data_IF_334820276428
#
_entry.id   IF_334820276428
#
_cell.length_a   1.000
_cell.length_b   1.000
_cell.length_c   1.000
_cell.angle_alpha   90.00
_cell.angle_beta   90.00
_cell.angle_gamma   90.00
#
_symmetry.space_group_name_H-M   'P 1'
#
loop_
_entity.id
_entity.type
_entity.pdbx_description
1 polymer ?
#
# COMPACT_ATOMS: atom_id res chain seq x y z
N UNK A 1 -96.01 4.16 -12.52
CA UNK A 1 -94.94 3.92 -13.52
C UNK A 1 -93.44 3.94 -13.25
N UNK A 2 -92.60 2.94 -13.31
CA UNK A 2 -91.89 2.41 -14.45
C UNK A 2 -90.68 3.98 -14.47
N UNK A 3 -89.49 3.48 -13.75
CA UNK A 3 -88.37 2.56 -14.76
C UNK A 3 -87.23 3.46 -15.00
N UNK A 4 -86.45 3.41 -15.16
CA UNK A 4 -85.35 3.93 -15.23
C UNK A 4 -84.35 5.20 -14.34
N UNK A 5 -83.34 4.27 -13.77
CA UNK A 5 -81.82 4.88 -13.87
C UNK A 5 -81.55 4.39 -12.08
N UNK A 6 -80.70 3.31 -12.52
CA UNK A 6 -79.01 3.09 -12.10
C UNK A 6 -78.52 2.33 -12.44
N UNK A 7 -77.51 1.94 -13.36
CA UNK A 7 -76.92 0.90 -14.50
C UNK A 7 -75.36 0.94 -13.06
N UNK A 8 -74.59 0.17 -13.71
CA UNK A 8 -73.46 0.03 -13.37
C UNK A 8 -73.24 0.05 -11.71
N UNK A 9 -73.30 -1.05 -11.02
CA UNK A 9 -72.28 -1.51 -10.05
C UNK A 9 -72.44 -3.13 -10.02
N UNK A 10 -72.30 -4.08 -10.62
CA UNK A 10 -72.48 -5.77 -10.84
C UNK A 10 -72.43 -6.11 -12.18
N UNK A 11 -71.05 -6.49 -12.55
CA UNK A 11 -70.36 -7.62 -13.54
C UNK A 11 -69.03 -7.14 -13.74
N UNK A 12 -68.55 -8.03 -13.02
CA UNK A 12 -66.94 -8.06 -13.03
C UNK A 12 -65.95 -9.13 -12.06
N UNK A 13 -66.64 -10.25 -12.12
CA UNK A 13 -65.72 -10.90 -12.58
C UNK A 13 -64.05 -11.15 -12.43
N UNK A 14 -63.54 -11.84 -11.19
CA UNK A 14 -62.04 -12.34 -11.37
C UNK A 14 -62.06 -12.83 -10.01
N UNK A 15 -62.22 -14.22 -9.42
CA UNK A 15 -62.19 -14.81 -8.39
C UNK A 15 -60.17 -15.83 -8.67
N UNK A 16 -59.59 -14.97 -8.68
CA UNK A 16 -58.13 -15.23 -8.62
C UNK A 16 -57.79 -16.55 -7.18
N UNK A 17 -59.03 -17.86 -7.39
CA UNK A 17 -58.07 -18.65 -6.84
C UNK A 17 -56.61 -19.07 -7.02
N UNK A 18 -56.20 -18.28 -6.68
CA UNK A 18 -54.39 -18.23 -6.56
C UNK A 18 -54.34 -19.49 -6.10
N UNK A 19 -54.23 -20.98 -6.44
CA UNK A 19 -53.53 -22.02 -6.07
C UNK A 19 -52.24 -22.13 -6.00
N UNK A 20 -52.12 -21.47 -4.74
CA UNK A 20 -50.57 -21.78 -3.83
C UNK A 20 -50.48 -22.61 -3.74
N UNK A 21 -49.77 -23.56 -5.27
CA UNK A 21 -49.11 -24.66 -4.93
C UNK A 21 -47.66 -24.97 -4.17
N UNK A 22 -48.18 -25.19 -2.76
CA UNK A 22 -47.27 -25.28 -2.03
C UNK A 22 -46.01 -26.48 -2.76
N UNK A 23 -45.40 -25.85 -3.47
CA UNK A 23 -43.64 -26.64 -3.71
C UNK A 23 -43.42 -26.70 -2.54
N UNK A 24 -43.22 -28.30 -1.93
CA UNK A 24 -42.23 -28.97 -1.17
C UNK A 24 -41.05 -28.56 -1.30
N UNK A 25 -40.86 -27.11 -0.48
CA UNK A 25 -39.10 -27.48 -0.49
C UNK A 25 -38.71 -28.55 0.05
N UNK A 26 -37.65 -29.19 -0.15
CA UNK A 26 -37.44 -30.43 0.41
C UNK A 26 -36.39 -29.90 1.15
N UNK A 27 -36.43 -29.98 2.79
CA UNK A 27 -35.52 -29.49 3.96
C UNK A 27 -34.77 -30.14 3.67
N UNK A 28 -33.25 -29.95 3.82
CA UNK A 28 -32.06 -30.76 4.30
C UNK A 28 -31.70 -31.21 5.83
N UNK A 29 -31.63 -32.05 6.05
CA UNK A 29 -31.47 -32.58 7.71
C UNK A 29 -30.37 -32.81 8.20
N UNK A 30 -29.06 -32.56 8.36
CA UNK A 30 -27.49 -32.81 9.09
C UNK A 30 -28.10 -33.70 10.34
N UNK A 31 -27.56 -34.62 10.44
CA UNK A 31 -26.90 -35.46 11.47
C UNK A 31 -25.60 -36.14 11.69
N UNK A 32 -25.50 -36.15 12.96
CA UNK A 32 -24.08 -36.86 13.29
C UNK A 32 -24.83 -38.86 13.52
N UNK A 33 -24.24 -39.31 13.34
CA UNK A 33 -24.35 -41.24 13.45
C UNK A 33 -24.88 -41.13 14.90
N UNK A 34 -25.73 -41.80 15.59
CA UNK A 34 -26.57 -41.73 16.85
C UNK A 34 -27.22 -40.40 17.11
N UNK A 35 -27.52 -39.24 16.53
CA UNK A 35 -27.86 -38.09 16.44
C UNK A 35 -29.32 -38.51 16.28
N UNK A 36 -30.65 -37.85 17.10
CA UNK A 36 -32.11 -38.15 16.77
C UNK A 36 -32.53 -36.16 16.79
N UNK A 37 -33.60 -36.34 15.58
CA UNK A 37 -34.63 -35.10 15.32
C UNK A 37 -35.95 -35.99 15.29
N UNK A 38 -37.05 -34.61 16.52
CA UNK A 38 -37.55 -34.96 16.44
C UNK A 38 -38.58 -34.21 15.36
N UNK A 39 -39.36 -34.63 14.77
CA UNK A 39 -40.44 -33.93 13.73
C UNK A 39 -41.53 -33.98 14.21
N UNK A 40 -42.83 -32.80 14.16
CA UNK A 40 -43.86 -32.67 15.02
C UNK A 40 -44.46 -32.47 13.44
N UNK A 41 -46.12 -32.79 13.44
CA UNK A 41 -46.90 -33.00 12.47
C UNK A 41 -48.40 -32.42 12.97
N UNK A 42 -49.10 -31.55 12.23
CA UNK A 42 -50.29 -31.02 12.40
C UNK A 42 -51.44 -32.39 12.19
N UNK A 43 -50.98 -33.21 11.52
CA UNK A 43 -51.90 -34.48 11.18
C UNK A 43 -51.37 -35.28 11.25
N UNK A 44 -52.37 -36.44 11.22
CA UNK A 44 -51.86 -37.78 11.63
C UNK A 44 -51.02 -38.04 10.66
N UNK A 45 -50.10 -38.71 10.96
CA UNK A 45 -48.82 -39.81 10.10
C UNK A 45 -49.08 -41.06 10.29
N UNK A 46 -49.65 -41.72 8.88
CA UNK A 46 -49.92 -42.78 8.46
C UNK A 46 -48.79 -44.11 7.95
N UNK A 47 -47.85 -43.45 7.23
CA UNK A 47 -46.66 -44.12 6.46
C UNK A 47 -45.75 -43.03 6.81
N UNK A 48 -44.77 -43.48 7.05
CA UNK A 48 -43.14 -43.45 6.59
C UNK A 48 -42.27 -44.31 6.11
N UNK A 49 -41.71 -43.32 5.28
CA UNK A 49 -40.77 -44.18 3.82
C UNK A 49 -39.50 -43.77 4.11
N UNK A 50 -38.51 -44.39 4.16
CA UNK A 50 -36.92 -44.83 3.92
C UNK A 50 -36.45 -44.30 2.83
N UNK A 51 -35.51 -43.89 2.15
CA UNK A 51 -35.14 -44.60 0.93
C UNK A 51 -33.88 -45.43 1.27
N UNK A 52 -32.99 -45.91 2.17
CA UNK A 52 -31.94 -46.20 2.99
C UNK A 52 -32.01 -46.01 3.99
N UNK A 53 -32.87 -46.95 4.80
CA UNK A 53 -32.68 -47.61 6.53
C UNK A 53 -31.00 -47.59 7.11
N UNK A 54 -30.09 -47.76 6.14
CA UNK A 54 -29.21 -48.47 6.09
C UNK A 54 -28.27 -47.02 6.99
N UNK A 55 -28.46 -45.98 6.30
CA UNK A 55 -28.09 -44.42 6.68
C UNK A 55 -28.38 -43.67 8.26
N UNK A 56 -30.33 -43.35 7.72
CA UNK A 56 -30.86 -42.80 8.77
C UNK A 56 -32.72 -43.51 9.02
N UNK A 57 -32.95 -44.10 10.05
CA UNK A 57 -33.91 -45.22 10.37
C UNK A 57 -34.92 -44.42 11.26
N UNK A 58 -36.24 -44.64 11.42
CA UNK A 58 -37.37 -43.76 12.62
C UNK A 58 -38.05 -44.84 13.50
N UNK A 59 -38.40 -43.81 14.47
CA UNK A 59 -39.71 -44.35 15.05
C UNK A 59 -40.20 -43.28 15.37
N UNK A 60 -41.59 -44.01 15.22
CA UNK A 60 -43.12 -43.76 15.70
C UNK A 60 -43.18 -42.91 16.90
N UNK A 61 -43.69 -41.99 17.87
CA UNK A 61 -44.22 -42.41 18.90
C UNK A 61 -45.18 -41.88 19.61
N UNK A 62 -46.07 -40.93 18.09
CA UNK A 62 -47.42 -41.68 18.58
C UNK A 62 -47.65 -40.77 16.91
N UNK A 63 -49.09 -40.53 16.87
CA UNK A 63 -49.98 -40.47 15.19
C UNK A 63 -49.71 -38.87 14.97
N UNK A 64 -48.87 -38.07 15.64
CA UNK A 64 -48.45 -36.67 15.40
C UNK A 64 -46.35 -36.82 15.11
N UNK A 65 -45.96 -37.16 16.01
CA UNK A 65 -44.47 -37.39 16.10
C UNK A 65 -43.53 -38.35 15.82
N UNK A 66 -43.00 -38.08 15.34
CA UNK A 66 -41.95 -39.55 14.27
C UNK A 66 -40.10 -38.92 15.33
N UNK A 67 -39.72 -39.74 15.80
CA UNK A 67 -38.22 -39.67 15.74
C UNK A 67 -37.28 -39.97 15.06
N UNK A 68 -36.78 -39.23 14.33
CA UNK A 68 -35.21 -39.78 12.92
C UNK A 68 -34.38 -39.72 13.80
N UNK A 69 -33.65 -40.93 13.42
CA UNK A 69 -32.10 -40.73 13.80
C UNK A 69 -31.18 -41.63 13.23
N UNK A 70 -29.96 -40.87 12.65
CA UNK A 70 -29.13 -41.26 11.70
C UNK A 70 -27.95 -42.35 12.35
N UNK A 71 -27.26 -43.38 11.61
CA UNK A 71 -27.22 -44.62 12.00
C UNK A 71 -25.32 -44.60 11.30
N UNK A 72 -25.78 -44.35 9.83
CA UNK A 72 -24.19 -44.87 9.08
C UNK A 72 -23.85 -43.56 8.10
N UNK A 73 -22.54 -43.06 7.92
CA UNK A 73 -22.74 -42.39 6.95
C UNK A 73 -23.33 -42.41 5.44
N UNK A 74 -23.67 -41.52 4.87
CA UNK A 74 -24.81 -41.41 3.60
C UNK A 74 -25.73 -40.13 3.60
N UNK A 75 -26.38 -40.51 2.33
CA UNK A 75 -27.39 -39.16 2.07
C UNK A 75 -28.61 -40.18 2.10
N UNK A 76 -29.90 -40.01 2.78
CA UNK A 76 -31.04 -40.71 2.31
C UNK A 76 -32.11 -39.85 2.48
N UNK A 77 -33.51 -40.21 1.72
CA UNK A 77 -34.70 -39.48 1.62
C UNK A 77 -36.13 -39.89 2.66
N UNK A 78 -36.60 -39.08 3.61
CA UNK A 78 -37.95 -39.75 4.08
C UNK A 78 -38.62 -38.46 3.97
N UNK A 79 -39.96 -39.75 3.29
CA UNK A 79 -40.95 -39.52 2.94
C UNK A 79 -41.98 -39.85 4.28
N UNK A 80 -42.92 -38.83 4.30
CA UNK A 80 -44.17 -38.64 5.46
C UNK A 80 -45.79 -38.65 5.04
N UNK A 81 -46.66 -39.50 5.24
CA UNK A 81 -47.94 -39.44 4.33
C UNK A 81 -48.73 -39.64 5.15
N UNK A 82 -49.54 -38.55 5.17
CA UNK A 82 -51.29 -38.59 6.00
C UNK A 82 -52.18 -39.85 5.49
N UNK A 83 -53.43 -39.27 5.77
CA UNK A 83 -54.27 -39.96 5.55
C UNK A 83 -54.53 -39.40 3.62
N UNK A 84 -54.97 -40.38 2.70
CA UNK A 84 -55.72 -40.42 1.35
C UNK A 84 -54.16 -40.36 1.08
N UNK A 85 -53.05 -41.08 1.55
CA UNK A 85 -51.83 -41.16 1.22
C UNK A 85 -50.78 -39.44 0.37
N UNK A 86 -51.62 -38.25 0.81
CA UNK A 86 -51.16 -37.55 0.54
C UNK A 86 -49.44 -36.83 1.58
N UNK A 87 -48.41 -36.39 0.82
CA UNK A 87 -47.17 -36.04 1.72
C UNK A 87 -47.52 -34.76 2.52
N UNK A 88 -46.95 -35.00 3.49
CA UNK A 88 -47.23 -34.60 4.97
C UNK A 88 -45.42 -33.94 4.95
N UNK A 89 -44.54 -34.54 4.18
CA UNK A 89 -43.32 -33.89 4.57
C UNK A 89 -42.30 -34.73 3.44
N UNK A 90 -41.52 -34.34 2.65
CA UNK A 90 -40.07 -34.46 2.05
C UNK A 90 -38.55 -34.16 2.87
N UNK A 91 -38.42 -35.08 3.00
CA UNK A 91 -37.25 -34.37 4.18
C UNK A 91 -35.91 -35.57 3.19
N UNK A 92 -34.66 -35.09 3.05
CA UNK A 92 -33.16 -35.29 2.51
C UNK A 92 -32.74 -35.09 3.91
N UNK A 93 -32.40 -36.52 4.44
CA UNK A 93 -31.32 -36.87 5.51
C UNK A 93 -29.69 -36.74 5.18
N UNK A 94 -28.94 -35.75 5.63
CA UNK A 94 -27.38 -36.09 5.48
C UNK A 94 -26.88 -36.47 6.54
N UNK A 95 -26.46 -38.05 6.41
CA UNK A 95 -25.30 -38.33 7.67
C UNK A 95 -23.88 -37.89 7.56
N UNK A 96 -23.46 -37.18 8.04
CA UNK A 96 -22.05 -36.79 8.35
C UNK A 96 -21.16 -35.97 9.56
N UNK A 97 -20.66 -36.78 10.18
CA UNK A 97 -20.10 -36.77 11.22
C UNK A 97 -18.71 -35.99 10.92
N UNK A 98 -18.22 -35.88 10.03
CA UNK A 98 -17.24 -34.50 10.07
C UNK A 98 -17.09 -33.42 9.64
N UNK A 99 -18.86 -32.97 9.15
CA UNK A 99 -18.89 -31.77 8.28
C UNK A 99 -19.69 -31.13 9.87
N UNK A 100 -20.19 -31.60 10.68
CA UNK A 100 -20.53 -31.76 12.46
C UNK A 100 -19.71 -31.34 13.15
N UNK A 101 -18.28 -32.26 13.12
CA UNK A 101 -17.15 -31.46 13.83
C UNK A 101 -16.42 -30.54 13.34
N UNK A 102 -16.52 -30.04 12.21
CA UNK A 102 -16.44 -28.89 11.47
C UNK A 102 -16.56 -27.83 11.61
N UNK A 103 -17.89 -28.00 11.77
CA UNK A 103 -19.00 -26.83 11.50
C UNK A 103 -18.80 -26.30 13.66
N UNK A 104 -18.93 -27.11 14.25
CA UNK A 104 -18.78 -27.20 16.24
C UNK A 104 -17.03 -26.61 16.47
N UNK A 105 -16.20 -26.94 15.66
CA UNK A 105 -14.66 -26.23 16.31
C UNK A 105 -14.98 -24.80 15.02
N UNK A 106 -15.07 -24.52 14.17
CA UNK A 106 -15.00 -22.99 13.81
C UNK A 106 -15.81 -22.33 14.26
N UNK A 107 -17.39 -22.90 14.52
CA UNK A 107 -18.37 -21.88 15.78
C UNK A 107 -17.38 -21.67 16.95
N UNK A 108 -16.25 -22.68 17.76
CA UNK A 108 -15.70 -22.53 18.57
C UNK A 108 -14.34 -21.25 18.89
N UNK A 109 -13.89 -21.67 17.61
CA UNK A 109 -12.67 -20.80 17.48
C UNK A 109 -12.94 -19.71 16.57
N UNK A 110 -14.01 -18.90 16.30
CA UNK A 110 -14.41 -18.24 15.40
C UNK A 110 -15.89 -17.67 16.10
N UNK A 111 -15.90 -17.03 17.48
CA UNK A 111 -17.45 -16.75 17.75
C UNK A 111 -17.71 -15.55 17.12
N UNK A 112 -18.89 -15.79 17.12
CA UNK A 112 -19.96 -14.62 16.50
C UNK A 112 -19.93 -14.55 14.84
N UNK A 113 -18.94 -15.44 14.09
CA UNK A 113 -18.89 -15.73 12.60
C UNK A 113 -20.69 -16.16 12.18
N UNK A 114 -20.95 -16.13 11.47
CA UNK A 114 -22.16 -16.73 11.23
C UNK A 114 -21.59 -17.43 9.28
N UNK A 115 -21.09 -18.69 9.79
CA UNK A 115 -20.25 -19.28 8.85
C UNK A 115 -21.03 -20.72 8.31
N UNK A 116 -21.22 -21.08 7.04
CA UNK A 116 -21.73 -22.41 6.71
C UNK A 116 -20.61 -22.76 5.97
N UNK A 117 -20.75 -24.38 6.50
CA UNK A 117 -19.91 -24.92 5.99
C UNK A 117 -20.42 -25.70 4.81
N UNK A 118 -20.37 -26.34 3.78
CA UNK A 118 -21.04 -27.16 2.58
C UNK A 118 -20.09 -28.00 2.06
N UNK A 119 -20.56 -29.38 1.47
CA UNK A 119 -19.51 -30.75 1.06
C UNK A 119 -20.24 -30.91 0.21
N UNK A 120 -19.63 -30.89 -1.16
CA UNK A 120 -20.36 -31.25 -2.39
C UNK A 120 -19.27 -32.69 -2.73
N UNK A 121 -19.82 -33.85 -2.98
CA UNK A 121 -19.33 -35.15 -3.70
C UNK A 121 -19.55 -35.26 -5.07
N UNK A 122 -18.19 -34.94 -6.08
CA UNK A 122 -18.57 -35.18 -7.52
C UNK A 122 -17.48 -36.34 -7.74
N UNK A 123 -18.18 -37.55 -8.00
CA UNK A 123 -17.47 -38.99 -8.41
C UNK A 123 -16.63 -38.78 -6.97
N UNK A 124 -15.28 -38.82 -7.29
CA UNK A 124 -14.39 -39.01 -6.00
C UNK A 124 -13.99 -37.56 -5.23
N UNK A 125 -13.90 -36.92 -5.70
CA UNK A 125 -13.74 -35.27 -5.18
C UNK A 125 -14.60 -35.14 -4.42
N UNK A 126 -14.26 -34.42 -2.75
CA UNK A 126 -14.65 -33.65 -2.02
C UNK A 126 -14.53 -32.33 -2.37
N UNK A 127 -15.65 -31.63 -2.48
CA UNK A 127 -15.40 -29.79 -2.89
C UNK A 127 -16.03 -29.62 -1.65
N UNK A 128 -15.51 -28.30 -0.52
CA UNK A 128 -15.59 -27.80 0.30
C UNK A 128 -16.04 -26.61 -0.26
N UNK A 129 -17.41 -25.75 0.47
CA UNK A 129 -17.76 -24.20 0.24
C UNK A 129 -17.96 -23.54 1.59
N UNK A 130 -17.22 -22.65 1.54
CA UNK A 130 -17.29 -21.90 2.86
C UNK A 130 -18.17 -20.57 2.43
N UNK A 131 -19.57 -20.46 3.02
CA UNK A 131 -20.44 -19.44 2.68
C UNK A 131 -20.85 -18.35 4.19
N UNK A 132 -20.90 -17.37 3.87
CA UNK A 132 -21.39 -16.75 5.40
C UNK A 132 -20.91 -14.87 5.15
N UNK A 133 -21.27 -14.72 6.78
CA UNK A 133 -20.34 -13.49 6.81
C UNK A 133 -19.81 -13.70 8.25
N UNK A 134 -18.04 -12.92 7.74
CA UNK A 134 -17.43 -12.69 8.76
C UNK A 134 -16.79 -11.34 9.46
N UNK A 135 -16.31 -11.15 9.92
CA UNK A 135 -16.65 -9.73 11.10
C UNK A 135 -15.17 -8.85 10.35
N UNK A 136 -14.50 -9.45 9.79
CA UNK A 136 -12.55 -9.14 9.34
C UNK A 136 -11.71 -10.61 8.65
N UNK A 137 -11.30 -9.40 7.68
CA UNK A 137 -10.31 -10.29 7.31
C UNK A 137 -9.41 -11.68 7.81
N UNK A 138 -9.19 -11.35 8.87
CA UNK A 138 -8.28 -11.83 9.63
C UNK A 138 -9.27 -13.24 10.15
N UNK A 139 -10.15 -13.31 10.67
CA UNK A 139 -11.14 -14.32 10.85
C UNK A 139 -11.94 -15.20 9.31
N UNK A 140 -11.57 -14.42 8.15
CA UNK A 140 -12.04 -15.04 6.76
C UNK A 140 -10.86 -16.38 6.35
N UNK A 141 -9.72 -15.51 6.96
CA UNK A 141 -8.53 -15.77 6.59
C UNK A 141 -8.56 -17.37 7.30
N UNK A 142 -8.35 -16.79 8.22
CA UNK A 142 -8.59 -18.37 9.76
C UNK A 142 -9.30 -19.32 9.69
N UNK A 143 -10.65 -19.01 9.17
CA UNK A 143 -11.74 -19.56 8.70
C UNK A 143 -11.05 -20.84 7.60
N UNK A 144 -10.28 -19.72 6.58
CA UNK A 144 -10.28 -20.91 5.51
C UNK A 144 -9.22 -21.43 5.38
N UNK A 145 -8.28 -21.22 6.64
CA UNK A 145 -7.10 -22.09 6.77
C UNK A 145 -7.19 -23.27 7.63
N UNK A 146 -8.22 -23.05 8.90
CA UNK A 146 -8.42 -24.29 9.25
C UNK A 146 -9.20 -24.62 8.91
N UNK A 147 -10.53 -24.57 8.08
CA UNK A 147 -10.98 -25.89 7.25
C UNK A 147 -10.06 -26.24 6.20
N UNK A 148 -9.42 -25.51 5.56
CA UNK A 148 -8.09 -26.13 4.44
C UNK A 148 -7.42 -27.00 4.77
N UNK A 149 -7.19 -26.97 6.42
CA UNK A 149 -6.12 -27.81 6.87
C UNK A 149 -6.63 -28.79 7.84
N UNK A 150 -8.13 -29.12 7.58
CA UNK A 150 -8.92 -30.03 7.99
C UNK A 150 -9.25 -31.26 7.03
N UNK A 151 -9.47 -30.51 5.38
CA UNK A 151 -10.06 -31.06 4.75
C UNK A 151 -9.29 -31.25 3.54
N UNK A 152 -8.28 -30.40 3.37
CA UNK A 152 -7.15 -30.42 2.14
C UNK A 152 -6.32 -32.10 1.95
N UNK A 153 -6.87 -32.23 0.86
CA UNK A 153 -6.11 -33.54 0.32
C UNK A 153 -4.61 -33.27 0.33
N UNK A 154 -3.64 -34.10 1.04
CA UNK A 154 -2.23 -34.44 1.57
C UNK A 154 -1.19 -33.42 0.43
N UNK A 155 -2.13 -32.77 -1.03
CA UNK A 155 -1.08 -32.51 -1.85
C UNK A 155 -0.45 -31.04 -1.61
N UNK A 156 0.49 -30.64 -0.98
CA UNK A 156 0.87 -29.18 -0.72
C UNK A 156 0.21 -28.35 -1.24
N UNK A 157 -0.83 -27.77 -0.41
CA UNK A 157 -1.56 -26.08 -0.79
C UNK A 157 -0.23 -25.53 -1.38
N UNK A 158 -0.83 -24.75 -2.65
CA UNK A 158 0.55 -24.23 -3.05
C UNK A 158 0.39 -22.58 -2.47
N UNK A 159 2.37 -22.82 -1.56
CA UNK A 159 2.52 -21.23 -1.16
C UNK A 159 2.16 -20.37 -2.53
N UNK A 160 1.22 -19.20 -1.94
CA UNK A 160 1.11 -17.90 -2.85
C UNK A 160 2.41 -17.36 -2.61
N UNK A 161 3.37 -17.60 -2.78
CA UNK A 161 4.87 -17.26 -2.43
C UNK A 161 5.61 -17.46 -3.66
N UNK A 162 5.09 -17.62 -4.82
CA UNK A 162 6.26 -17.72 -6.15
C UNK A 162 6.62 -16.51 -6.50
N UNK A 163 7.39 -16.61 -6.86
CA UNK A 163 8.53 -15.72 -7.27
C UNK A 163 8.33 -14.92 -8.61
N UNK A 164 6.89 -14.45 -8.71
CA UNK A 164 6.41 -13.06 -9.77
C UNK A 164 6.71 -12.39 -9.29
N UNK A 165 7.79 -11.36 -9.66
CA UNK A 165 8.33 -10.30 -9.57
C UNK A 165 7.38 -9.39 -9.77
N UNK A 166 6.32 -9.31 -10.12
CA UNK A 166 5.43 -8.51 -10.57
C UNK A 166 4.18 -8.28 -9.83
N UNK A 167 3.91 -9.03 -8.72
CA UNK A 167 3.49 -8.86 -7.40
C UNK A 167 3.83 -8.83 -6.20
N UNK A 168 2.98 -8.16 -5.62
CA UNK A 168 3.38 -6.90 -4.46
C UNK A 168 3.85 -7.94 -3.42
N UNK A 169 4.56 -7.76 -2.36
CA UNK A 169 4.28 -8.50 -0.77
C UNK A 169 3.18 -8.80 -0.39
N UNK A 170 2.69 -10.10 -0.33
CA UNK A 170 1.36 -10.73 0.24
C UNK A 170 1.90 -10.90 1.46
N UNK A 171 1.26 -10.17 2.45
CA UNK A 171 0.78 -10.59 4.33
C UNK A 171 1.04 -12.01 3.95
N UNK A 172 1.84 -12.76 4.73
CA UNK A 172 1.94 -14.37 5.06
C UNK A 172 1.19 -15.38 3.83
N UNK A 173 2.35 -15.98 3.61
CA UNK A 173 1.73 -17.08 2.87
C UNK A 173 0.90 -17.86 3.41
N UNK A 174 -0.25 -17.41 2.53
CA UNK A 174 -1.97 -18.39 2.64
C UNK A 174 -1.61 -19.51 1.69
N UNK A 175 -1.44 -20.57 3.08
CA UNK A 175 -1.60 -21.61 2.33
C UNK A 175 -2.81 -21.86 1.09
N UNK A 176 -3.03 -22.16 -0.37
CA UNK A 176 -4.34 -22.60 -1.17
C UNK A 176 -4.73 -23.71 -0.98
N UNK A 177 -5.94 -24.18 -0.87
CA UNK A 177 -6.71 -25.73 -0.96
C UNK A 177 -7.03 -25.66 -2.01
N UNK A 178 -6.94 -26.69 -3.35
CA UNK A 178 -7.80 -26.47 -4.11
C UNK A 178 -8.61 -27.40 -4.05
N UNK A 179 -9.16 -27.73 -3.27
CA UNK A 179 -10.93 -28.49 -2.70
C UNK A 179 -11.45 -27.25 -2.29
N UNK A 180 -11.03 -26.37 -1.59
CA UNK A 180 -11.80 -25.72 -0.84
C UNK A 180 -11.78 -24.19 -1.35
N UNK A 181 -13.13 -24.29 -2.12
CA UNK A 181 -13.77 -22.57 -2.34
C UNK A 181 -14.34 -21.59 -0.85
N UNK A 182 -13.71 -20.46 -0.82
CA UNK A 182 -13.65 -19.72 -0.01
C UNK A 182 -15.12 -18.65 -0.83
N UNK A 183 -16.45 -18.36 -0.09
CA UNK A 183 -17.35 -17.45 -0.59
C UNK A 183 -17.35 -16.95 0.84
N UNK A 184 -17.02 -16.73 1.65
CA UNK A 184 -16.96 -15.53 3.11
C UNK A 184 -17.18 -14.47 2.65
N UNK A 185 -17.75 -13.84 2.77
CA UNK A 185 -17.96 -12.05 2.92
C UNK A 185 -17.95 -11.51 3.86
N UNK A 186 -17.62 -10.56 3.83
CA UNK A 186 -16.97 -9.07 4.57
C UNK A 186 -18.56 -8.36 4.88
N UNK A 187 -19.03 -7.69 5.93
CA UNK A 187 -19.94 -7.00 5.97
C UNK A 187 -19.90 -5.30 5.23
N UNK A 188 -18.37 -5.11 4.99
CA UNK A 188 -17.98 -4.16 4.28
C UNK A 188 -16.60 -4.59 3.76
N UNK A 189 -16.62 -3.60 2.28
CA UNK A 189 -15.35 -3.53 1.85
C UNK A 189 -14.27 -2.70 2.70
N UNK A 190 -13.33 -3.15 3.60
CA UNK A 190 -12.38 -2.30 4.26
C UNK A 190 -11.47 -1.57 3.20
N UNK A 191 -11.63 0.01 2.86
CA UNK A 191 -10.53 0.28 1.72
C UNK A 191 -9.49 1.34 2.88
N UNK A 192 -8.18 0.93 2.57
CA UNK A 192 -7.63 2.00 3.53
C UNK A 192 -6.25 2.32 2.18
N UNK A 193 -6.71 4.05 3.13
CA UNK A 193 -6.00 4.90 2.52
C UNK A 193 -4.68 5.12 3.03
N UNK A 194 -3.58 5.05 2.31
CA UNK A 194 -2.31 5.20 2.61
C UNK A 194 -1.18 6.77 2.00
N UNK A 195 -1.44 7.55 2.98
CA UNK A 195 -0.34 8.41 2.35
C UNK A 195 0.52 8.65 3.14
N UNK A 196 1.80 8.46 2.11
CA UNK A 196 3.36 8.77 2.30
C UNK A 196 3.35 10.39 2.52
N UNK A 197 4.18 10.79 3.22
CA UNK A 197 4.87 11.92 3.19
C UNK A 197 6.17 11.61 3.28
N UNK A 198 7.17 12.33 2.30
CA UNK A 198 8.52 12.45 2.05
C UNK A 198 9.39 13.60 1.99
N UNK A 199 9.62 13.91 2.98
CA UNK A 199 10.25 15.66 3.37
C UNK A 199 12.01 15.74 3.27
N UNK A 200 12.45 16.01 2.62
CA UNK A 200 13.95 16.38 2.27
C UNK A 200 14.20 17.69 2.85
N UNK A 201 15.08 18.03 3.53
CA UNK A 201 15.77 19.61 3.65
C UNK A 201 17.47 19.15 3.37
N UNK A 202 17.38 20.15 2.17
CA UNK A 202 19.43 20.27 1.99
C UNK A 202 19.49 21.82 1.90
N UNK A 203 20.37 22.11 2.84
CA UNK A 203 21.14 23.16 3.33
C UNK A 203 22.75 23.26 2.88
N UNK A 204 23.37 24.44 1.62
CA UNK A 204 24.61 24.73 1.69
C UNK A 204 24.86 25.67 2.18
N UNK A 205 25.69 26.09 2.61
CA UNK A 205 26.13 27.00 3.19
C UNK A 205 27.86 27.64 2.53
N UNK A 206 28.13 28.40 1.96
CA UNK A 206 29.77 28.94 1.52
C UNK A 206 29.66 30.05 1.90
N UNK A 207 31.06 30.25 2.76
CA UNK A 207 31.56 31.43 3.34
C UNK A 207 32.71 31.46 2.71
N UNK A 208 33.47 32.31 1.96
CA UNK A 208 34.85 32.93 1.46
C UNK A 208 35.50 33.89 1.85
N UNK A 209 36.28 34.43 2.71
CA UNK A 209 36.62 35.58 3.00
C UNK A 209 38.09 35.70 2.70
N UNK A 210 39.33 36.35 1.71
CA UNK A 210 40.20 36.20 1.60
C UNK A 210 40.81 36.94 0.62
N UNK A 211 42.06 37.35 0.93
CA UNK A 211 42.77 38.61 -0.04
C UNK A 211 43.88 37.32 -0.97
N UNK A 212 43.71 37.02 -2.35
CA UNK A 212 44.48 36.22 -3.32
C UNK A 212 45.05 36.75 -4.11
N UNK A 213 46.24 36.87 -3.41
CA UNK A 213 47.70 37.29 -4.56
C UNK A 213 48.13 36.41 -6.08
N UNK A 214 47.35 36.58 -7.15
CA UNK A 214 47.30 35.94 -7.90
C UNK A 214 48.85 35.60 -8.73
N UNK A 215 49.36 36.51 -8.38
CA UNK A 215 50.95 36.71 -9.20
C UNK A 215 52.58 35.90 -8.52
N UNK A 216 52.46 34.56 -8.99
CA UNK A 216 53.91 33.74 -8.30
C UNK A 216 53.58 32.00 -8.78
N UNK A 217 53.76 32.23 -10.16
CA UNK A 217 53.54 30.25 -10.58
C UNK A 217 55.14 30.04 -10.74
N UNK A 218 55.25 28.47 -10.79
CA UNK A 218 56.66 28.50 -10.93
C UNK A 218 56.80 28.38 -12.14
N UNK A 219 56.08 28.03 -13.49
CA UNK A 219 56.31 28.77 -14.36
C UNK A 219 57.02 29.52 -15.39
N UNK A 220 56.95 30.51 -14.51
CA UNK A 220 57.98 31.97 -14.52
C UNK A 220 59.20 31.68 -14.12
N UNK A 221 59.47 30.50 -13.01
CA UNK A 221 60.90 30.09 -13.22
C UNK A 221 61.62 29.44 -13.72
N UNK A 222 61.04 28.66 -14.47
CA UNK A 222 61.47 27.31 -15.53
C UNK A 222 61.75 28.03 -16.79
N UNK A 223 60.80 28.69 -17.70
CA UNK A 223 61.05 29.73 -18.76
C UNK A 223 62.21 30.85 -19.18
N UNK A 224 62.83 31.15 -17.82
CA UNK A 224 64.01 31.75 -17.59
C UNK A 224 65.06 31.46 -17.37
N UNK A 225 65.64 30.30 -18.03
CA UNK A 225 67.23 30.76 -18.15
C UNK A 225 68.13 29.99 -17.13
N UNK A 226 67.87 28.83 -16.28
CA UNK A 226 68.74 28.67 -15.10
C UNK A 226 70.32 29.03 -15.56
N UNK A 227 70.88 30.05 -14.82
CA UNK A 227 72.38 30.38 -14.54
C UNK A 227 72.42 29.73 -13.20
N UNK A 228 73.35 28.97 -13.16
CA UNK A 228 73.72 28.32 -11.40
C UNK A 228 74.68 29.16 -11.24
N UNK A 229 74.29 29.44 -9.53
CA UNK A 229 75.52 30.63 -9.34
C UNK A 229 75.56 29.77 -7.94
N UNK A 230 77.33 29.99 -7.55
CA UNK A 230 78.16 29.80 -6.28
C UNK A 230 77.34 29.67 -4.73
N UNK A 231 77.93 28.40 -4.06
CA UNK A 231 77.31 28.43 -2.71
C UNK A 231 77.73 29.62 -1.80
N UNK A 232 76.84 29.86 -0.79
CA UNK A 232 77.21 30.75 -0.12
C UNK A 232 76.16 32.50 -0.22
N UNK A 233 74.94 32.06 -1.50
CA UNK A 233 74.38 33.15 -1.56
C UNK A 233 72.72 33.16 -1.33
N UNK A 234 71.97 32.89 -0.73
CA UNK A 234 70.90 33.26 -0.32
C UNK A 234 69.64 33.98 -1.05
N UNK A 235 69.18 33.51 -2.38
CA UNK A 235 68.30 34.19 -3.16
C UNK A 235 66.90 33.87 -3.15
N UNK A 236 66.43 34.87 -2.53
CA UNK A 236 64.53 35.33 -2.76
C UNK A 236 64.32 34.58 -3.89
N UNK A 237 63.59 33.89 -4.42
CA UNK A 237 62.89 33.05 -5.39
C UNK A 237 61.68 34.66 -6.13
N UNK A 238 62.05 34.84 -6.82
CA UNK A 238 60.88 35.91 -7.42
C UNK A 238 61.42 37.43 -7.84
N UNK A 239 62.80 37.86 -6.94
CA UNK A 239 62.51 39.15 -7.05
C UNK A 239 63.63 39.47 -7.15
N UNK A 240 64.32 39.90 -8.81
CA UNK A 240 65.74 39.87 -9.54
C UNK A 240 65.54 41.26 -9.95
N UNK A 241 64.48 42.28 -10.35
CA UNK A 241 63.93 43.33 -10.67
C UNK A 241 63.59 44.40 -9.76
N UNK A 242 63.74 43.89 -8.24
CA UNK A 242 62.85 45.00 -7.30
C UNK A 242 61.36 44.49 -7.30
N UNK A 243 61.00 45.40 -6.05
CA UNK A 243 59.51 45.20 -5.72
C UNK A 243 58.93 46.25 -6.62
N UNK A 244 58.48 45.54 -8.13
CA UNK A 244 57.36 46.40 -8.67
C UNK A 244 56.06 46.18 -8.57
N UNK A 245 55.23 46.88 -7.54
CA UNK A 245 53.91 47.52 -7.54
C UNK A 245 53.11 47.19 -8.37
N UNK A 246 53.55 47.50 -9.56
CA UNK A 246 52.81 47.23 -10.66
C UNK A 246 52.11 46.09 -11.21
N UNK A 247 53.24 44.96 -10.86
CA UNK A 247 52.72 43.42 -10.77
C UNK A 247 51.63 42.84 -9.92
N UNK A 248 51.31 43.41 -8.58
CA UNK A 248 50.89 43.33 -8.05
C UNK A 248 49.44 43.18 -8.01
N UNK A 249 48.86 42.39 -8.70
CA UNK A 249 46.98 41.93 -8.73
C UNK A 249 47.02 41.58 -7.77
N UNK A 250 45.97 42.58 -7.16
CA UNK A 250 45.23 41.84 -5.60
C UNK A 250 43.44 41.90 -5.93
N UNK A 251 43.05 40.19 -5.77
CA UNK A 251 41.31 40.40 -5.50
C UNK A 251 40.87 39.99 -4.38
N UNK A 252 40.25 40.88 -3.67
CA UNK A 252 39.47 40.01 -2.64
C UNK A 252 38.16 39.73 -2.94
N UNK A 253 38.01 38.19 -1.90
CA UNK A 253 36.75 37.65 -2.36
C UNK A 253 36.32 37.69 -1.10
N UNK A 254 35.29 38.01 -1.23
CA UNK A 254 34.21 38.48 -0.06
C UNK A 254 32.71 37.98 -0.67
N UNK A 255 32.64 36.65 -0.03
CA UNK A 255 30.99 35.84 -0.67
C UNK A 255 30.97 34.86 0.38
N UNK A 256 29.49 34.98 0.82
CA UNK A 256 28.48 34.32 1.63
C UNK A 256 27.18 34.24 0.77
N UNK A 257 27.21 32.60 0.52
CA UNK A 257 26.14 32.13 -0.35
C UNK A 257 25.37 31.08 0.66
N UNK A 258 24.47 31.41 0.75
CA UNK A 258 23.37 30.35 1.70
C UNK A 258 22.39 30.08 0.44
N UNK A 259 22.23 28.87 0.21
CA UNK A 259 21.77 27.67 -0.75
C UNK A 259 20.41 26.89 0.42
N UNK A 260 19.39 27.09 0.41
CA UNK A 260 18.37 26.19 1.54
C UNK A 260 17.36 26.09 0.33
N UNK A 261 17.26 24.12 -0.48
CA UNK A 261 16.05 23.86 -1.08
C UNK A 261 15.04 23.46 0.42
N UNK A 262 14.17 22.55 -0.34
CA UNK A 262 13.31 21.77 -0.12
C UNK A 262 12.17 21.19 -0.52
N UNK A 263 12.31 19.66 -0.99
CA UNK A 263 11.27 18.51 -1.35
C UNK A 263 10.25 18.22 -0.80
N UNK A 264 9.36 18.34 -0.86
CA UNK A 264 8.42 17.55 -0.46
C UNK A 264 7.44 16.74 -1.24
N UNK A 265 7.21 15.30 -1.13
CA UNK A 265 6.51 14.73 -2.00
C UNK A 265 5.99 13.55 -1.23
N UNK A 266 4.62 13.74 -1.55
CA UNK A 266 3.28 13.30 -0.81
C UNK A 266 2.39 12.48 -1.60
N UNK A 267 2.71 11.21 -2.31
CA UNK A 267 1.63 10.39 -2.94
C UNK A 267 0.66 9.64 -1.85
N UNK A 268 -0.46 9.63 -2.39
CA UNK A 268 -1.83 9.46 -1.66
C UNK A 268 -2.43 8.35 -2.26
N UNK A 269 -2.59 7.00 -2.06
CA UNK A 269 -2.92 5.77 -2.58
C UNK A 269 -4.05 5.09 -1.77
N UNK A 270 -5.45 4.46 -2.43
CA UNK A 270 -5.96 4.15 -1.63
C UNK A 270 -6.01 2.76 -2.22
N UNK A 271 -6.16 1.88 -1.13
CA UNK A 271 -6.23 0.02 -1.63
C UNK A 271 -7.26 -0.54 -0.99
N UNK A 272 -7.78 -1.96 -1.40
CA UNK A 272 -8.38 -2.81 -0.42
C UNK A 272 -7.94 -3.64 0.44
N UNK A 273 -8.11 -3.35 1.29
CA UNK A 273 -7.87 -4.57 2.59
C UNK A 273 -7.30 -5.94 1.62
N UNK A 274 -5.88 -6.57 1.95
CA UNK A 274 -5.31 -7.86 1.39
C UNK A 274 -4.96 -7.89 0.32
N UNK A 275 -5.33 -6.34 -0.58
CA UNK A 275 -4.77 -6.24 -1.88
C UNK A 275 -3.52 -5.12 -1.95
N UNK A 276 -2.62 -5.35 -3.09
CA UNK A 276 -1.65 -4.48 -3.11
C UNK A 276 -2.52 -3.99 -4.36
N UNK A 277 -1.65 -2.10 -4.31
CA UNK A 277 -1.76 -1.01 -5.07
C UNK A 277 0.10 -0.33 -5.29
N UNK A 278 -0.09 -0.53 -6.33
CA UNK A 278 1.29 0.50 -7.11
C UNK A 278 0.62 2.23 -7.59
N UNK A 279 1.45 2.58 -7.52
CA UNK A 279 2.02 4.17 -7.90
C UNK A 279 3.23 4.56 -8.69
N UNK A 280 3.30 4.38 -9.76
CA UNK A 280 4.20 5.39 -10.47
C UNK A 280 4.01 6.79 -11.15
N UNK A 281 5.16 7.57 -10.79
CA UNK A 281 5.10 8.77 -11.61
C UNK A 281 6.17 9.74 -11.63
N UNK A 282 6.69 9.70 -13.47
CA UNK A 282 7.50 10.28 -13.69
C UNK A 282 7.60 9.64 -15.16
N UNK A 283 9.18 9.46 -15.74
CA UNK A 283 9.45 8.88 -16.55
C UNK A 283 10.43 7.69 -17.06
N UNK A 284 10.60 7.85 -18.48
CA UNK A 284 11.65 6.57 -18.71
C UNK A 284 12.88 7.88 -19.43
N UNK A 285 13.94 7.04 -19.09
CA UNK A 285 15.56 7.09 -19.90
C UNK A 285 16.02 6.25 -20.67
N UNK A 286 16.35 6.53 -21.75
CA UNK A 286 16.73 5.27 -22.80
C UNK A 286 18.29 5.71 -22.34
N UNK A 287 18.89 3.81 -22.33
CA UNK A 287 20.21 3.81 -22.29
C UNK A 287 20.74 3.05 -23.59
N UNK A 288 21.65 3.69 -24.02
CA UNK A 288 22.28 2.67 -25.55
C UNK A 288 23.05 1.95 -24.29
N UNK A 289 22.80 0.10 -25.06
CA UNK A 289 23.78 -0.53 -24.35
C UNK A 289 24.27 -1.13 -25.42
N UNK A 290 25.53 -1.35 -25.71
CA UNK A 290 26.36 -2.06 -27.18
C UNK A 290 26.36 -3.69 -26.50
N UNK A 291 26.02 -4.18 -27.23
CA UNK A 291 26.55 -5.55 -27.07
C UNK A 291 26.65 -6.09 -28.47
N UNK A 292 28.25 -6.61 -28.39
CA UNK A 292 29.21 -7.16 -29.24
C UNK A 292 29.10 -5.99 -30.37
N UNK A 293 28.45 -6.08 -31.71
CA UNK A 293 27.85 -5.59 -32.21
C UNK A 293 26.20 -4.65 -32.69
N UNK A 294 25.51 -5.23 -31.59
CA UNK A 294 23.92 -4.25 -31.63
C UNK A 294 24.31 -3.41 -30.66
N UNK A 295 23.36 -2.55 -31.31
CA UNK A 295 22.92 -1.35 -29.86
C UNK A 295 21.69 -1.30 -29.63
N UNK A 296 21.41 -1.88 -28.47
CA UNK A 296 19.76 -2.20 -27.93
C UNK A 296 19.83 -0.98 -26.93
N UNK A 297 18.69 -0.44 -27.02
CA UNK A 297 17.99 0.74 -26.41
C UNK A 297 16.95 0.24 -25.01
N UNK A 298 17.98 0.38 -24.03
CA UNK A 298 17.03 -0.46 -23.08
C UNK A 298 16.49 1.38 -22.12
N UNK A 299 15.21 1.24 -21.68
CA UNK A 299 14.48 2.01 -21.54
C UNK A 299 14.90 1.81 -19.49
N UNK A 300 15.04 2.77 -18.77
CA UNK A 300 15.28 2.74 -17.57
C UNK A 300 14.27 3.82 -16.87
N UNK A 301 13.27 3.60 -16.34
CA UNK A 301 11.92 4.47 -15.34
C UNK A 301 12.68 5.06 -14.15
N UNK A 302 12.10 6.07 -14.06
CA UNK A 302 12.67 7.01 -12.73
C UNK A 302 11.13 7.79 -12.33
N UNK A 303 11.39 8.81 -11.09
CA UNK A 303 10.53 9.32 -10.61
C UNK A 303 10.01 8.90 -9.20
N UNK A 304 8.44 8.52 -8.48
CA UNK A 304 8.07 8.31 -7.23
C UNK A 304 7.14 6.91 -7.82
N UNK A 305 8.65 5.46 -7.09
CA UNK A 305 7.30 4.55 -6.95
C UNK A 305 7.01 4.34 -5.66
N UNK A 306 5.87 4.04 -5.82
CA UNK A 306 4.97 3.75 -4.28
C UNK A 306 4.29 2.55 -4.49
N UNK A 307 4.93 1.12 -3.50
CA UNK A 307 4.10 -0.05 -3.63
C UNK A 307 3.34 -0.34 -2.27
N UNK A 308 2.37 -0.57 -2.38
CA UNK A 308 1.34 -0.83 -0.45
C UNK A 308 0.59 -1.83 -0.71
N UNK A 309 1.05 -2.46 0.25
CA UNK A 309 -0.02 -3.25 0.68
C UNK A 309 -0.96 -3.18 2.09
N UNK A 310 -1.80 -3.30 1.87
CA UNK A 310 -2.30 -2.84 3.45
C UNK A 310 -3.54 -3.83 3.79
N UNK A 311 -3.71 -4.38 4.86
CA UNK A 311 -4.57 -5.54 5.81
C UNK A 311 -5.29 -5.20 7.08
N UNK A 312 -6.59 -4.71 7.37
CA UNK A 312 -7.09 -5.26 7.98
C UNK A 312 -7.22 -6.07 9.05
N UNK A 313 -6.58 -6.18 10.46
CA UNK A 313 -6.32 -7.09 11.11
C UNK A 313 -7.35 -6.59 12.42
N UNK A 314 -7.67 -7.59 13.37
CA UNK A 314 -8.80 -7.78 14.64
C UNK A 314 -8.07 -6.24 14.91
N UNK A 315 -9.17 -6.15 16.19
CA UNK A 315 -8.91 -4.50 16.51
C UNK A 315 -8.84 -2.72 16.54
N UNK A 316 -9.36 -2.96 14.93
CA UNK A 316 -9.13 -2.12 13.81
C UNK A 316 -7.33 -1.52 13.75
N UNK A 317 -6.87 -2.95 13.80
CA UNK A 317 -5.29 -2.47 13.42
C UNK A 317 -5.47 -2.82 11.69
N UNK A 318 -4.17 -1.97 11.08
CA UNK A 318 -4.02 -2.24 9.53
C UNK A 318 -2.66 -2.07 9.86
N UNK A 319 -2.35 -3.46 9.19
CA UNK A 319 -0.51 -3.73 8.92
C UNK A 319 -0.58 -3.02 7.55
N UNK A 320 0.80 -2.63 7.23
CA UNK A 320 1.05 -1.67 6.19
C UNK A 320 2.37 -2.33 6.03
N UNK A 321 2.49 -2.79 4.91
CA UNK A 321 3.77 -2.90 4.06
C UNK A 321 3.57 -1.51 2.82
N UNK A 322 4.66 -1.44 2.77
CA UNK A 322 5.16 0.06 1.80
C UNK A 322 6.40 0.28 1.93
N UNK A 323 6.36 0.26 0.36
CA UNK A 323 8.19 0.36 -0.38
C UNK A 323 8.07 1.62 -1.28
N UNK A 324 8.92 2.25 -1.10
CA UNK A 324 8.82 3.90 -1.64
C UNK A 324 10.10 3.87 -2.46
N UNK A 325 10.17 4.29 -3.91
CA UNK A 325 11.08 4.46 -4.76
C UNK A 325 11.47 6.04 -4.53
N UNK A 326 12.07 7.15 -4.61
CA UNK A 326 12.25 8.17 -5.14
C UNK A 326 13.40 7.86 -6.21
N UNK A 327 13.16 8.63 -7.60
CA UNK A 327 14.76 8.74 -8.14
C UNK A 327 14.80 10.18 -8.88
N UNK A 328 15.36 10.77 -9.40
CA UNK A 328 15.89 11.90 -10.13
C UNK A 328 17.13 11.74 -10.32
N UNK A 329 16.83 12.71 -11.86
CA UNK A 329 18.06 12.71 -13.25
C UNK A 329 18.75 13.67 -12.50
N UNK A 330 20.12 13.79 -12.19
CA UNK A 330 21.09 14.49 -11.40
C UNK A 330 21.68 15.39 -12.07
N UNK A 331 21.91 14.39 -13.50
CA UNK A 331 22.98 15.09 -14.03
C UNK A 331 23.32 14.04 -15.15
N UNK A 332 24.89 14.00 -15.26
CA UNK A 332 25.53 12.95 -16.45
C UNK A 332 27.48 13.33 -16.41
N UNK A 333 27.35 11.73 -16.54
CA UNK A 333 29.04 11.55 -16.48
C UNK A 333 29.49 11.70 -18.10
N UNK A 334 30.09 12.40 -18.38
CA UNK A 334 30.88 12.51 -19.41
C UNK A 334 32.01 11.23 -19.39
N UNK A 335 32.21 10.30 -20.71
CA UNK A 335 32.57 9.06 -21.04
C UNK A 335 33.22 8.97 -22.55
N UNK A 336 33.88 9.57 -22.56
CA UNK A 336 34.40 9.84 -24.31
C UNK A 336 33.57 11.03 -24.94
N UNK A 337 32.88 10.20 -25.78
CA UNK A 337 32.18 11.57 -26.58
C UNK A 337 30.67 10.91 -26.31
N UNK A 338 30.34 9.98 -25.17
CA UNK A 338 29.02 9.46 -24.42
C UNK A 338 28.69 10.37 -23.11
N UNK A 339 27.72 11.31 -23.66
CA UNK A 339 26.77 11.77 -22.15
C UNK A 339 25.89 10.57 -21.49
N UNK A 340 26.63 9.87 -20.29
CA UNK A 340 25.72 9.11 -19.70
C UNK A 340 24.88 9.63 -18.22
N UNK A 341 23.43 9.77 -18.29
CA UNK A 341 22.82 10.18 -17.50
C UNK A 341 23.31 9.82 -16.34
N UNK A 342 23.18 10.43 -14.96
CA UNK A 342 23.14 9.97 -13.40
C UNK A 342 22.08 10.12 -12.73
N UNK A 343 21.84 8.92 -11.93
CA UNK A 343 20.36 8.41 -11.24
C UNK A 343 20.38 9.14 -9.30
N UNK A 344 19.60 9.85 -8.87
CA UNK A 344 20.10 9.60 -8.02
C UNK A 344 18.93 8.82 -6.90
N UNK A 345 18.83 7.62 -6.20
CA UNK A 345 17.80 6.96 -6.17
C UNK A 345 17.69 6.69 -4.63
N UNK A 346 16.51 7.00 -3.85
CA UNK A 346 16.07 6.64 -2.73
C UNK A 346 15.30 5.86 -2.28
N UNK A 347 15.40 5.05 -1.69
CA UNK A 347 14.73 3.92 -1.79
C UNK A 347 14.59 3.31 0.04
N UNK A 348 12.96 3.21 0.76
CA UNK A 348 12.89 2.91 1.92
C UNK A 348 11.58 1.33 1.69
N UNK A 349 12.06 0.71 2.70
CA UNK A 349 11.20 -0.78 2.62
C UNK A 349 10.69 -1.04 3.99
N UNK A 350 9.47 -0.66 4.00
CA UNK A 350 8.84 -1.41 5.85
C UNK A 350 7.56 -2.16 5.68
N UNK A 351 7.37 -2.41 7.05
CA UNK A 351 6.37 -3.51 7.36
C UNK A 351 6.09 -2.82 9.01
N UNK A 352 4.71 -2.18 9.23
CA UNK A 352 4.46 -1.43 10.18
C UNK A 352 2.72 -1.57 9.94
N UNK A 353 2.71 -1.92 11.90
CA UNK A 353 1.19 -2.06 12.12
C UNK A 353 1.00 -0.78 12.82
N UNK A 354 -0.36 -0.17 12.30
CA UNK A 354 -1.12 1.35 12.86
C UNK A 354 -2.60 1.17 13.24
N UNK A 355 -3.27 1.87 14.10
CA UNK A 355 -4.45 1.56 14.06
C UNK A 355 -4.90 2.94 12.97
N UNK A 356 -6.04 2.80 13.00
CA UNK A 356 -6.67 4.29 12.53
C UNK A 356 -6.12 5.70 12.62
N UNK A 357 -5.85 6.40 11.65
CA UNK A 357 -5.36 7.80 11.62
C UNK A 357 -4.44 8.03 11.88
N UNK A 358 -3.42 6.34 13.01
CA UNK A 358 -1.75 6.99 13.13
C UNK A 358 -1.16 7.33 11.84
N UNK A 359 -0.21 7.90 12.24
CA UNK A 359 1.26 8.27 11.28
C UNK A 359 2.45 7.63 12.19
N UNK A 360 3.45 7.15 11.70
CA UNK A 360 4.39 6.80 11.67
C UNK A 360 5.50 7.09 10.82
N UNK A 361 6.96 7.04 11.30
CA UNK A 361 8.24 7.65 11.12
C UNK A 361 8.52 5.98 10.18
N UNK A 362 8.98 6.16 8.92
CA UNK A 362 9.14 4.78 8.65
C UNK A 362 11.15 4.81 8.51
N UNK A 363 10.89 6.46 8.31
CA UNK A 363 12.43 6.53 8.28
C UNK A 363 13.08 7.73 8.13
N UNK A 364 14.63 7.83 8.44
CA UNK A 364 15.44 9.11 8.33
C UNK A 364 16.09 9.19 7.90
N UNK A 365 17.69 10.01 7.77
CA UNK A 365 18.73 10.03 6.80
C UNK A 365 19.25 11.78 7.50
N UNK A 366 20.11 11.62 8.22
CA UNK A 366 20.71 13.12 8.65
C UNK A 366 22.34 13.34 8.26
N UNK A 367 22.68 14.03 7.34
CA UNK A 367 23.80 13.95 6.60
C UNK A 367 24.51 15.39 6.80
N UNK A 368 25.75 15.36 7.54
CA UNK A 368 26.64 17.03 7.57
C UNK A 368 27.66 16.64 6.81
N UNK A 369 28.25 17.54 6.50
CA UNK A 369 30.09 17.68 5.64
C UNK A 369 29.97 19.19 5.83
N UNK A 370 31.47 19.30 6.29
CA UNK A 370 31.90 20.49 6.34
C UNK A 370 33.20 20.45 6.04
N UNK A 371 33.37 21.52 5.09
CA UNK A 371 34.69 21.59 4.74
C UNK A 371 35.45 23.15 4.67
N UNK A 372 36.60 22.88 5.52
CA UNK A 372 37.27 24.21 5.67
C UNK A 372 38.59 24.31 5.49
N UNK A 373 38.72 25.17 4.45
CA UNK A 373 40.01 25.60 3.25
C UNK A 373 40.57 27.03 3.73
N UNK A 374 42.13 26.50 4.15
CA UNK A 374 42.81 27.72 4.41
C UNK A 374 44.19 27.96 3.34
N UNK A 375 44.46 28.91 2.52
CA UNK A 375 45.08 29.56 1.42
C UNK A 375 45.96 30.36 2.78
N UNK A 376 47.03 30.34 2.86
CA UNK A 376 47.81 31.35 3.17
C UNK A 376 49.35 31.50 2.54
N UNK A 377 50.01 32.90 2.74
CA UNK A 377 51.10 33.15 2.54
C UNK A 377 52.42 32.35 3.90
N UNK A 378 53.32 31.72 3.58
CA UNK A 378 54.05 31.09 4.78
C UNK A 378 54.39 32.22 5.60
N UNK A 379 54.94 32.39 6.67
CA UNK A 379 55.42 33.53 7.82
C UNK A 379 54.12 34.89 7.87
N UNK A 380 53.63 35.33 6.77
CA UNK A 380 53.04 36.57 6.41
C UNK A 380 51.97 36.50 7.47
N UNK A 381 51.01 35.05 6.80
CA UNK A 381 49.74 34.73 7.03
C UNK A 381 49.40 34.42 8.80
N UNK A 382 50.49 34.09 9.59
CA UNK A 382 50.71 33.63 10.52
C UNK A 382 50.08 34.92 11.72
N UNK A 383 50.70 35.92 10.94
CA UNK A 383 50.91 37.34 12.17
C UNK A 383 49.28 37.37 12.43
N UNK A 384 49.10 37.75 13.68
CA UNK A 384 47.92 38.11 14.16
C UNK A 384 47.09 39.39 13.45
N UNK A 385 46.20 39.48 13.53
CA UNK A 385 45.14 40.65 12.62
C UNK A 385 45.86 40.86 10.95
N UNK A 386 47.32 41.05 11.13
CA UNK A 386 47.97 41.70 10.10
C UNK A 386 48.30 40.64 8.90
N UNK A 387 47.86 39.01 9.32
CA UNK A 387 48.21 37.81 8.59
C UNK A 387 46.44 38.00 7.85
N UNK A 388 45.34 38.22 8.22
CA UNK A 388 44.08 38.55 7.40
C UNK A 388 44.35 39.48 6.19
N UNK A 389 45.45 39.91 5.55
CA UNK A 389 45.88 40.33 4.34
C UNK A 389 46.32 39.96 3.89
N UNK A 390 47.05 38.49 4.02
CA UNK A 390 47.77 37.58 3.37
C UNK A 390 47.15 35.95 3.89
N UNK A 391 46.26 35.42 3.90
CA UNK A 391 45.43 34.18 3.74
C UNK A 391 43.44 34.47 3.07
N UNK A 392 43.33 33.52 3.03
CA UNK A 392 42.12 33.37 2.12
C UNK A 392 41.45 32.16 3.02
N UNK A 393 40.31 32.26 3.49
CA UNK A 393 39.55 31.21 4.22
C UNK A 393 38.01 31.04 3.79
N UNK A 394 37.88 29.67 3.05
CA UNK A 394 36.39 29.37 2.83
C UNK A 394 36.08 27.96 3.42
N UNK A 395 35.16 28.38 4.33
CA UNK A 395 34.42 27.49 4.58
C UNK A 395 32.81 27.20 3.95
N UNK A 396 33.01 25.59 3.75
CA UNK A 396 31.38 24.80 2.89
C UNK A 396 31.01 23.88 4.09
N UNK A 397 29.80 23.67 4.33
CA UNK A 397 28.61 23.57 4.78
C UNK A 397 27.62 22.56 4.53
N UNK A 398 27.82 21.46 4.17
CA UNK A 398 26.57 21.29 3.49
C UNK A 398 25.61 19.94 4.30
N UNK A 399 24.30 20.39 4.75
CA UNK A 399 23.52 19.42 5.58
C UNK A 399 22.21 19.09 4.95
N UNK A 400 21.48 17.33 5.08
CA UNK A 400 20.67 17.36 4.33
C UNK A 400 19.73 16.32 5.18
N UNK A 401 18.74 16.62 5.31
CA UNK A 401 17.58 15.67 6.51
C UNK A 401 16.30 15.60 5.73
N UNK A 402 16.07 13.93 5.59
CA UNK A 402 15.05 13.26 4.91
C UNK A 402 15.11 12.78 5.89
N UNK A 403 13.09 12.69 5.87
CA UNK A 403 12.00 12.12 6.83
C UNK A 403 11.22 11.39 5.95
N UNK A 404 10.33 10.58 6.39
CA UNK A 404 9.60 9.68 5.80
C UNK A 404 8.62 9.54 6.71
N UNK A 405 7.20 9.91 6.74
CA UNK A 405 6.11 9.10 7.68
C UNK A 405 5.02 8.74 6.46
N UNK A 406 4.62 7.86 7.04
CA UNK A 406 3.47 7.06 6.22
C UNK A 406 1.81 7.40 7.83
N UNK A 407 1.15 7.62 6.98
CA UNK A 407 -0.36 7.93 7.28
C UNK A 407 -1.16 7.23 6.77
N UNK A 408 -2.13 6.13 7.43
CA UNK A 408 -3.35 5.43 7.06
C UNK A 408 -4.20 5.88 8.17
N UNK A 409 -5.33 5.59 6.60
CA UNK A 409 -6.91 5.97 7.24
C UNK A 409 -7.95 4.67 6.51
N UNK A 410 -8.83 4.32 7.53
CA UNK A 410 -10.04 3.61 7.05
C UNK A 410 -10.66 4.54 5.97
N UNK A 411 -10.96 4.73 4.85
CA UNK A 411 -12.01 4.93 4.08
C UNK A 411 -12.99 4.03 3.61
N UNK A 412 -14.24 4.84 3.30
CA UNK A 412 -15.44 4.29 2.93
C UNK A 412 -15.63 5.12 1.24
N UNK A 413 -16.33 4.78 0.53
CA UNK A 413 -16.65 5.22 -0.86
C UNK A 413 -17.55 6.11 -0.38
N UNK A 414 -17.08 7.83 -1.32
CA UNK A 414 -18.36 8.59 -0.89
C UNK A 414 -19.35 8.83 -2.64
N UNK A 415 -20.51 8.93 -1.90
CA UNK A 415 -21.88 9.08 -2.94
C UNK A 415 -20.93 10.64 -4.34
N UNK A 416 -21.71 10.33 -5.22
CA UNK A 416 -21.01 11.11 -6.85
C UNK A 416 -20.86 12.66 -6.23
N UNK A 417 -22.37 13.08 -5.49
CA UNK A 417 -22.82 14.27 -4.60
C UNK A 417 -21.65 15.27 -4.25
N UNK A 418 -20.62 14.56 -3.46
CA UNK A 418 -19.64 14.93 -2.55
C UNK A 418 -18.49 14.78 -3.56
N UNK A 419 -18.36 14.55 -4.27
CA UNK A 419 -17.44 14.53 -5.91
C UNK A 419 -17.07 15.38 -6.13
N UNK A 420 -18.63 16.10 -6.50
CA UNK A 420 -18.65 17.53 -7.42
C UNK A 420 -17.76 18.67 -6.60
N UNK A 421 -17.90 18.52 -5.56
CA UNK A 421 -17.30 19.59 -4.24
C UNK A 421 -15.83 20.03 -4.60
N UNK A 422 -14.85 18.90 -5.04
CA UNK A 422 -13.63 19.15 -4.59
C UNK A 422 -12.85 19.99 -5.84
N UNK A 423 -12.42 20.90 -4.72
CA UNK A 423 -11.90 22.00 -5.95
C UNK A 423 -10.27 21.49 -6.41
N UNK A 424 -10.07 21.78 -7.87
CA UNK A 424 -8.73 21.91 -8.44
C UNK A 424 -8.05 22.76 -7.79
N UNK A 425 -6.54 22.02 -8.16
CA UNK A 425 -5.47 22.79 -7.73
C UNK A 425 -5.51 24.31 -8.62
N UNK A 426 -5.35 25.03 -7.84
CA UNK A 426 -4.88 26.38 -8.49
C UNK A 426 -2.98 26.52 -8.50
N UNK A 427 -2.54 26.83 -9.14
CA UNK A 427 -1.29 27.17 -9.56
C UNK A 427 -1.02 28.63 -9.02
N UNK A 428 -0.52 29.05 -8.30
CA UNK A 428 0.45 30.64 -8.28
C UNK A 428 1.38 30.84 -8.10
N UNK A 429 1.72 31.76 -9.75
CA UNK A 429 3.04 31.84 -9.85
C UNK A 429 3.95 32.26 -8.95
N UNK A 430 5.22 32.24 -8.71
CA UNK A 430 6.19 33.55 -8.07
C UNK A 430 6.67 34.06 -8.84
N UNK A 431 6.22 35.98 -9.08
CA UNK A 431 6.97 36.74 -9.36
C UNK A 431 8.29 36.91 -9.57
N UNK A 432 8.65 37.05 -10.33
CA UNK A 432 10.61 36.96 -10.70
C UNK A 432 10.83 38.03 -10.07
N UNK A 433 11.00 39.10 -10.97
CA UNK A 433 10.46 40.80 -10.17
C UNK A 433 10.43 40.68 -8.94
N UNK A 434 9.47 40.53 -7.78
CA UNK A 434 9.84 40.37 -6.23
C UNK A 434 10.91 39.63 -5.93
N UNK A 435 10.90 38.79 -6.15
CA UNK A 435 12.44 38.30 -6.12
C UNK A 435 13.78 38.75 -6.14
N UNK A 436 13.66 39.05 -6.96
CA UNK A 436 14.36 39.88 -7.63
C UNK A 436 15.00 41.40 -6.77
N UNK A 437 14.07 41.81 -6.75
CA UNK A 437 14.06 43.29 -5.70
C UNK A 437 13.59 43.41 -3.90
N UNK A 438 13.26 41.71 -3.88
CA UNK A 438 13.29 41.37 -2.08
C UNK A 438 12.35 42.31 -2.17
N UNK A 439 11.05 42.82 -3.22
CA UNK A 439 10.04 43.15 -2.87
C UNK A 439 8.59 41.87 -1.88
N UNK A 440 8.42 42.10 -0.69
CA UNK A 440 7.21 41.33 -0.43
C UNK A 440 7.75 39.71 -0.31
N UNK A 441 9.27 39.70 -0.13
CA UNK A 441 9.68 38.46 0.49
C UNK A 441 9.78 38.38 1.81
N UNK A 442 8.53 38.17 2.62
CA UNK A 442 8.77 38.39 3.84
C UNK A 442 8.96 36.30 4.33
N UNK A 443 9.90 36.26 4.77
CA UNK A 443 9.82 34.62 5.19
C UNK A 443 9.21 33.95 5.79
N UNK A 444 8.42 34.59 6.32
CA UNK A 444 6.96 34.08 6.89
C UNK A 444 5.97 33.61 6.27
N UNK A 445 5.60 34.78 5.11
CA UNK A 445 5.10 34.89 3.60
C UNK A 445 5.39 33.55 2.92
N UNK A 446 6.81 33.25 2.54
CA UNK A 446 7.19 32.28 1.96
C UNK A 446 6.54 30.71 2.79
N UNK A 447 6.54 30.66 3.51
CA UNK A 447 6.67 29.76 4.56
C UNK A 447 4.89 29.21 4.38
N UNK A 448 3.58 29.92 4.58
CA UNK A 448 2.55 30.28 4.66
C UNK A 448 1.92 29.90 3.31
N UNK A 449 2.62 30.34 2.25
CA UNK A 449 2.29 30.00 0.79
C UNK A 449 2.51 28.68 0.66
N UNK A 450 3.29 27.66 1.04
CA UNK A 450 4.29 26.32 0.24
C UNK A 450 3.11 25.62 1.61
N UNK A 451 2.45 25.99 3.22
CA UNK A 451 1.65 24.93 3.34
C UNK A 451 0.13 25.16 2.76
N UNK A 452 -0.45 26.45 2.50
CA UNK A 452 -1.50 26.54 2.20
C UNK A 452 -2.39 25.95 1.30
N UNK A 453 -1.87 25.75 -0.17
CA UNK A 453 -2.60 25.85 -1.22
C UNK A 453 -2.31 24.64 -1.97
N UNK A 454 -1.56 23.26 -1.09
CA UNK A 454 -1.07 21.92 -1.42
C UNK A 454 -1.81 21.28 -0.64
N UNK A 455 -1.29 21.62 0.52
CA UNK A 455 -1.98 20.70 1.84
C UNK A 455 -3.68 20.60 1.91
N UNK A 456 -4.29 22.09 1.23
CA UNK A 456 -5.70 22.23 1.61
C UNK A 456 -6.34 21.49 0.48
N UNK A 457 -6.00 21.49 -0.68
CA UNK A 457 -6.78 20.62 -1.66
C UNK A 457 -6.48 19.09 -1.36
N UNK A 458 -5.13 18.43 -0.97
CA UNK A 458 -4.97 17.02 -0.36
C UNK A 458 -5.54 16.66 0.97
N UNK A 459 -6.07 17.71 1.93
CA UNK A 459 -6.93 17.36 2.59
C UNK A 459 -8.58 17.48 2.42
N UNK A 460 -8.70 17.86 1.51
CA UNK A 460 -10.19 17.86 0.73
C UNK A 460 -10.20 16.94 -0.60
N UNK A 461 -9.25 16.21 -0.80
CA UNK A 461 -9.22 14.97 -1.93
C UNK A 461 -10.29 13.86 -0.77
N UNK A 462 -11.62 14.11 -1.74
CA UNK A 462 -12.45 13.60 -0.79
C UNK A 462 -12.79 12.31 -0.43
N UNK A 463 -12.62 12.07 0.61
CA UNK A 463 -12.68 10.79 1.95
C UNK A 463 -12.77 12.21 3.00
N UNK A 464 -14.38 11.62 3.46
CA UNK A 464 -14.81 12.30 4.93
C UNK A 464 -14.00 11.22 5.84
N UNK A 465 -13.46 11.52 6.90
CA UNK A 465 -13.13 10.96 7.89
C UNK A 465 -14.55 10.46 8.75
#
# INVERSE_FOLDING_TARGET
>A
MTQRLYCIKRLFVLLVFCTFSLGAWAEVVNLKPGQSKTLRFASAVNTVFVSDPAVADYKIVNDKNIVLYARKLGSTELVVYGAQAKILMNLSVDVDPFLSDIRQRVAREFPGSAVEVKRFLNADKATWILSGTVADEETRDGVYQLVGSLVGDGGGGKSSGDSDSNKGPRFAVAKVYDNVINRLQLPSSNQVNVKLTVVEVSKEFTDNLGIEWSSLTLDSIISSGSSVNSPGMFNLLGFRRGFDAANISTLINAVKNDAIARVLAQPNLTVLSGESASFLVGGEIPIMVKDQDSVTVQYKEFGIRLNVTAKVEKRQKIRLFVSNELSSVTGSYAYNDYQIPTMRTRRSSSTIELADGDSFVIGGLLSEADKESLTKVPFIGDIPVLGALARSSMTERSKSELVVFATVNLVKPQAEAAARKMSLPSFRRSSVEKLFFNVGVDQKMREDRLNSDAGRFLEQGGFAR
#
